data_IF_873239521094
#
_entry.id   IF_873239521094
#
_cell.length_a   1.000
_cell.length_b   1.000
_cell.length_c   1.000
_cell.angle_alpha   90.00
_cell.angle_beta   90.00
_cell.angle_gamma   90.00
#
_symmetry.space_group_name_H-M   'P 1'
#
loop_
_entity.id
_entity.type
_entity.pdbx_description
1 polymer ?
#
# COMPACT_ATOMS: atom_id res chain seq x y z
N UNK A 1 19.31 10.14 4.24
CA UNK A 1 17.79 10.23 4.65
C UNK A 1 17.24 9.07 4.15
N UNK A 2 17.52 9.14 2.45
CA UNK A 2 16.53 8.00 1.53
C UNK A 2 17.77 6.52 1.62
N UNK A 3 18.90 6.70 1.87
CA UNK A 3 20.00 5.74 1.88
C UNK A 3 19.65 5.02 3.48
N UNK A 4 19.57 5.64 4.43
CA UNK A 4 19.62 5.15 5.62
C UNK A 4 17.90 4.30 5.81
N UNK A 5 16.75 4.90 5.64
CA UNK A 5 15.59 4.21 5.51
C UNK A 5 15.77 2.55 4.27
N UNK A 6 16.75 2.76 3.72
CA UNK A 6 16.80 1.21 2.39
C UNK A 6 17.86 0.65 3.49
N UNK A 7 19.21 1.09 3.65
CA UNK A 7 19.98 -0.18 4.93
C UNK A 7 18.90 -0.50 6.17
N UNK A 8 18.12 0.51 6.80
CA UNK A 8 17.53 -0.46 8.25
C UNK A 8 16.31 -1.31 7.08
N UNK A 9 15.76 -1.04 5.89
CA UNK A 9 15.32 -1.65 5.89
C UNK A 9 15.34 -3.28 5.46
N UNK A 10 16.52 -3.25 4.44
CA UNK A 10 17.34 -4.61 4.18
C UNK A 10 17.72 -4.94 5.73
N UNK A 11 17.96 -4.63 6.65
CA UNK A 11 18.69 -4.99 7.90
C UNK A 11 17.52 -5.33 8.44
N UNK A 12 16.21 -4.78 8.58
CA UNK A 12 14.97 -5.17 9.06
C UNK A 12 14.34 -6.79 8.35
N UNK A 13 14.28 -6.72 6.98
CA UNK A 13 13.96 -7.74 6.40
C UNK A 13 15.15 -9.07 6.73
N UNK A 14 16.39 -8.99 7.09
CA UNK A 14 16.99 -10.26 7.21
C UNK A 14 17.21 -10.15 8.75
N UNK A 15 16.92 -9.82 9.07
CA UNK A 15 17.46 -9.54 10.71
C UNK A 15 16.18 -10.40 11.52
N UNK A 16 14.69 -10.07 11.02
CA UNK A 16 13.42 -10.39 11.86
C UNK A 16 13.01 -11.51 10.65
N UNK A 17 13.50 -11.76 9.74
CA UNK A 17 11.92 -12.91 8.57
C UNK A 17 13.54 -13.98 7.93
N UNK A 18 15.01 -13.44 8.03
CA UNK A 18 15.91 -13.67 7.16
C UNK A 18 15.82 -13.60 5.27
N UNK A 19 15.08 -12.56 4.64
CA UNK A 19 14.98 -12.29 3.71
C UNK A 19 16.42 -11.79 2.97
N UNK A 20 16.87 -12.05 1.93
CA UNK A 20 17.84 -11.74 1.06
C UNK A 20 17.68 -11.05 -0.24
N UNK A 21 16.00 -10.67 -0.87
CA UNK A 21 15.71 -10.09 -1.63
C UNK A 21 14.47 -9.35 -0.96
N UNK A 22 14.89 -7.94 -1.52
CA UNK A 22 13.99 -7.07 -1.27
C UNK A 22 13.77 -5.94 -2.48
N UNK A 23 12.53 -5.69 -2.04
CA UNK A 23 11.73 -4.64 -3.11
C UNK A 23 10.95 -3.49 -2.74
N UNK A 24 11.61 -2.35 -2.88
CA UNK A 24 10.94 -1.22 -2.82
C UNK A 24 11.04 0.19 -4.27
N UNK A 25 9.50 0.43 -4.75
CA UNK A 25 9.34 1.61 -5.78
C UNK A 25 10.92 2.06 -5.84
N UNK A 26 10.89 2.92 -4.96
CA UNK A 26 12.24 4.32 -5.24
C UNK A 26 12.98 4.01 -5.55
N UNK A 27 13.53 2.10 -5.25
CA UNK A 27 14.60 2.00 -6.17
C UNK A 27 14.64 0.95 -6.69
N UNK A 28 14.24 -0.45 -6.98
CA UNK A 28 13.80 -1.15 -7.62
C UNK A 28 12.53 -0.70 -8.95
N UNK A 29 12.69 0.62 -9.21
CA UNK A 29 11.83 1.19 -10.43
C UNK A 29 12.82 2.27 -11.15
N UNK A 30 12.84 1.44 -12.38
CA UNK A 30 13.59 2.90 -13.07
C UNK A 30 12.47 3.91 -13.61
N UNK A 31 12.49 5.00 -12.97
CA UNK A 31 11.62 6.19 -13.16
C UNK A 31 11.86 7.10 -14.39
N UNK A 32 12.56 6.73 -14.85
CA UNK A 32 13.40 7.43 -16.21
C UNK A 32 13.13 6.44 -17.50
N UNK A 33 12.88 5.30 -17.08
CA UNK A 33 12.12 4.56 -18.34
C UNK A 33 10.70 4.58 -18.61
N UNK A 34 10.15 5.35 -19.26
CA UNK A 34 8.51 5.17 -19.42
C UNK A 34 8.18 3.76 -19.34
N UNK A 35 8.42 2.94 -19.77
CA UNK A 35 7.83 1.60 -20.01
C UNK A 35 7.98 0.58 -19.18
N UNK A 36 8.81 0.86 -18.28
CA UNK A 36 9.42 -0.12 -17.11
C UNK A 36 8.57 0.67 -16.31
N UNK A 37 8.24 1.91 -16.04
CA UNK A 37 7.61 2.88 -14.79
C UNK A 37 5.93 2.05 -14.92
N UNK A 38 6.09 1.82 -16.67
CA UNK A 38 4.43 1.52 -16.72
C UNK A 38 4.02 0.29 -16.51
N UNK A 39 4.91 -0.84 -16.78
CA UNK A 39 5.16 -2.31 -16.76
C UNK A 39 5.07 -2.85 -14.88
N UNK A 40 6.04 -1.29 -14.71
CA UNK A 40 6.13 -1.78 -12.86
C UNK A 40 4.88 -1.09 -12.17
N UNK A 41 4.36 -0.01 -12.40
CA UNK A 41 2.82 0.33 -11.51
C UNK A 41 1.97 -0.80 -11.56
N UNK A 42 1.66 -1.23 -12.99
CA UNK A 42 0.61 -1.80 -13.40
C UNK A 42 1.05 -3.35 -12.79
N UNK A 43 2.22 -3.57 -12.03
CA UNK A 43 2.37 -4.53 -11.82
C UNK A 43 2.46 -5.09 -9.91
N UNK A 44 2.92 -3.42 -9.50
CA UNK A 44 2.99 -3.48 -8.24
C UNK A 44 1.95 -4.40 -7.03
N UNK A 45 0.64 -3.89 -7.18
CA UNK A 45 -0.42 -4.61 -6.81
C UNK A 45 0.00 -6.02 -6.33
N UNK A 46 0.55 -6.91 -7.93
CA UNK A 46 0.87 -8.47 -7.92
C UNK A 46 1.87 -8.71 -6.86
N UNK A 47 3.12 -7.65 -7.01
CA UNK A 47 4.03 -7.79 -5.84
C UNK A 47 4.04 -7.68 -4.33
N UNK A 48 3.03 -6.96 -4.35
CA UNK A 48 2.36 -6.82 -2.81
C UNK A 48 1.77 -7.99 -2.52
N UNK A 49 0.80 -8.25 -3.40
CA UNK A 49 0.28 -9.96 -3.10
C UNK A 49 0.84 -10.62 -2.89
N UNK A 50 2.21 -11.11 -3.41
CA UNK A 50 2.51 -12.51 -3.70
C UNK A 50 3.78 -12.26 -2.48
N UNK A 51 4.64 -10.88 -1.87
CA UNK A 51 5.20 -10.73 -1.66
C UNK A 51 4.87 -11.32 0.11
N UNK A 52 6.49 -11.92 0.82
CA UNK A 52 6.16 -13.13 1.44
C UNK A 52 5.85 -12.16 2.58
N UNK A 53 6.64 -10.77 3.14
CA UNK A 53 5.95 -10.18 3.87
C UNK A 53 6.51 -8.58 3.52
N UNK A 54 5.42 -7.69 3.43
CA UNK A 54 5.13 -6.39 3.53
C UNK A 54 5.36 -5.75 4.31
N UNK A 55 6.80 -4.79 4.80
CA UNK A 55 7.10 -3.92 6.14
C UNK A 55 6.53 -2.52 5.67
N UNK A 56 6.11 -2.16 6.72
CA UNK A 56 5.28 -1.04 6.69
C UNK A 56 6.18 0.14 7.17
N UNK A 57 6.67 1.11 6.96
CA UNK A 57 7.21 1.66 8.29
C UNK A 57 6.33 3.10 8.01
N UNK A 58 5.88 3.50 9.27
CA UNK A 58 5.65 4.45 9.57
C UNK A 58 6.10 5.69 10.43
N UNK A 59 6.15 6.40 9.65
CA UNK A 59 7.46 7.67 10.03
C UNK A 59 7.32 8.82 10.78
N UNK A 60 5.61 8.88 11.19
CA UNK A 60 5.50 9.96 12.50
C UNK A 60 4.80 8.96 13.22
N UNK A 61 5.13 7.56 13.72
CA UNK A 61 4.52 6.77 14.56
C UNK A 61 5.77 5.97 15.94
N UNK A 62 5.55 6.20 16.77
CA UNK A 62 6.39 5.35 17.63
C UNK A 62 6.03 3.84 18.24
N UNK A 63 4.67 4.27 18.85
CA UNK A 63 3.82 3.21 19.42
C UNK A 63 2.46 3.14 18.32
N UNK A 64 1.94 2.36 18.79
CA UNK A 64 0.95 1.29 18.19
C UNK A 64 -0.42 2.30 18.16
N UNK A 65 -0.49 2.75 19.42
CA UNK A 65 -1.41 4.11 19.46
C UNK A 65 -1.74 4.92 18.60
N UNK A 66 -0.66 5.70 18.39
CA UNK A 66 -0.82 6.41 17.15
C UNK A 66 -0.41 6.13 15.50
N UNK A 67 -0.50 5.04 15.01
CA UNK A 67 -1.08 4.66 14.12
C UNK A 67 -2.18 5.46 12.95
N UNK A 68 -3.36 5.51 14.02
CA UNK A 68 -4.03 6.34 13.09
C UNK A 68 -4.24 8.12 12.98
N UNK A 69 -2.87 8.49 13.38
CA UNK A 69 -2.45 9.75 12.90
C UNK A 69 -1.43 9.57 11.91
N UNK A 70 -0.69 8.92 11.63
CA UNK A 70 0.53 9.18 10.28
C UNK A 70 -0.24 9.03 9.25
N UNK A 71 0.49 10.00 8.24
CA UNK A 71 0.21 10.45 7.08
C UNK A 71 0.10 8.88 5.68
N UNK A 72 1.21 8.00 6.09
CA UNK A 72 0.89 6.66 5.27
C UNK A 72 -0.64 5.97 5.19
N UNK A 73 -1.52 6.49 6.14
CA UNK A 73 -2.64 6.02 5.51
C UNK A 73 -4.01 6.77 5.16
N UNK A 74 -3.14 8.43 4.67
CA UNK A 74 -3.81 9.17 4.08
C UNK A 74 -3.43 8.78 2.34
N UNK A 75 -2.03 8.56 2.00
CA UNK A 75 -1.77 8.52 0.83
C UNK A 75 -2.51 7.34 -0.23
N UNK A 76 -2.82 7.80 -1.72
CA UNK A 76 -3.06 6.99 -2.48
C UNK A 76 -3.06 5.52 -2.72
N UNK A 77 -1.23 5.31 -3.10
CA UNK A 77 -0.83 4.01 -3.31
C UNK A 77 -0.86 3.22 -1.73
N UNK A 78 -0.96 3.91 -1.36
CA UNK A 78 -0.81 3.00 0.41
C UNK A 78 -2.19 2.01 0.49
N UNK A 79 -3.24 2.61 -0.27
CA UNK A 79 -4.38 1.46 0.22
C UNK A 79 -3.77 -0.13 -0.82
N UNK A 80 -3.22 -0.41 -1.79
CA UNK A 80 -2.90 -1.18 -2.79
C UNK A 80 -1.47 -1.89 -1.43
N UNK A 81 -0.36 -1.00 -1.00
CA UNK A 81 0.03 -1.96 0.23
C UNK A 81 -0.18 -2.18 1.12
N UNK A 82 -1.64 -1.86 1.46
CA UNK A 82 -2.01 -2.42 2.91
C UNK A 82 -3.04 -3.42 2.38
N UNK A 83 -3.88 -3.35 1.12
CA UNK A 83 -4.88 -4.69 0.87
C UNK A 83 -4.12 -5.50 0.36
N UNK A 84 -3.34 -5.91 -0.28
CA UNK A 84 -2.88 -6.19 -1.60
C UNK A 84 -2.05 -7.58 -0.57
N UNK A 85 -0.99 -7.34 0.18
CA UNK A 85 -0.04 -8.39 0.85
C UNK A 85 -0.93 -9.52 1.99
N UNK A 86 -0.79 -10.61 1.96
CA UNK A 86 -1.18 -11.32 3.12
C UNK A 86 -0.89 -11.34 4.09
N UNK A 87 0.38 -10.69 4.00
CA UNK A 87 1.50 -10.68 5.42
C UNK A 87 1.57 -9.48 5.43
N UNK A 88 1.82 -8.46 6.55
CA UNK A 88 2.05 -7.08 6.65
C UNK A 88 2.52 -6.31 8.06
N UNK A 89 3.47 -6.27 8.31
CA UNK A 89 4.18 -5.65 9.45
C UNK A 89 4.22 -4.31 9.83
N UNK A 90 3.86 -3.44 11.02
CA UNK A 90 4.11 -2.31 10.91
C UNK A 90 5.91 -2.17 11.87
N UNK A 91 6.25 -0.92 11.46
CA UNK A 91 7.66 -1.06 11.94
C UNK A 91 7.31 1.10 12.33
N UNK A 92 7.79 1.02 12.96
CA UNK A 92 7.62 2.57 14.22
C UNK A 92 8.92 3.71 13.29
N UNK A 93 9.05 4.84 13.19
CA UNK A 93 10.24 5.63 12.83
C UNK A 93 11.46 5.29 13.49
N UNK A 94 11.36 4.44 14.69
CA UNK A 94 12.79 3.66 14.99
C UNK A 94 13.21 2.68 14.58
N UNK A 95 12.40 1.93 13.64
CA UNK A 95 12.58 0.75 12.78
C UNK A 95 12.81 -0.40 14.10
N UNK A 96 11.39 -0.42 14.80
CA UNK A 96 11.19 -1.60 15.86
C UNK A 96 9.33 -1.83 15.35
N UNK A 97 9.42 -2.91 15.98
CA UNK A 97 7.91 -3.40 15.31
C UNK A 97 7.02 -2.44 16.29
N UNK A 98 5.79 -2.60 15.92
CA UNK A 98 4.79 -1.50 16.66
C UNK A 98 4.24 -2.47 17.29
N UNK A 99 3.71 -3.83 17.09
CA UNK A 99 3.18 -4.78 18.42
C UNK A 99 4.03 -5.57 18.51
N UNK A 100 3.95 -6.34 19.20
CA UNK A 100 4.50 -7.81 19.73
C UNK A 100 3.66 -8.95 19.19
N UNK A 101 2.74 -8.67 18.53
CA UNK A 101 1.76 -9.56 17.85
C UNK A 101 2.58 -10.62 16.87
N UNK A 102 2.26 -11.56 16.79
CA UNK A 102 3.05 -12.43 15.12
C UNK A 102 3.31 -11.43 14.78
N UNK A 103 4.20 -12.53 13.21
CA UNK A 103 4.65 -11.61 12.18
C UNK A 103 3.88 -11.20 11.10
N UNK A 104 2.52 -10.94 11.58
CA UNK A 104 1.24 -10.56 11.05
C UNK A 104 0.29 -9.47 11.58
N UNK A 105 0.35 -8.33 11.17
CA UNK A 105 -0.55 -7.40 12.10
C UNK A 105 -1.74 -7.40 11.91
N UNK A 106 -1.98 -8.13 10.37
CA UNK A 106 -3.21 -8.31 9.68
C UNK A 106 -4.52 -9.14 10.30
N UNK A 107 -3.77 -9.74 11.54
CA UNK A 107 -4.43 -11.00 12.19
C UNK A 107 -4.59 -10.29 14.00
N UNK A 108 -3.89 -8.78 13.89
CA UNK A 108 -4.08 -8.34 15.36
C UNK A 108 -5.09 -7.67 15.74
N UNK A 109 -6.52 -8.03 16.20
CA UNK A 109 -7.35 -7.29 16.60
C UNK A 109 -7.45 -5.73 16.86
N UNK A 110 -6.20 -5.50 17.70
CA UNK A 110 -5.88 -3.96 18.00
C UNK A 110 -5.84 -3.14 17.02
N UNK A 111 -4.78 -3.63 16.66
CA UNK A 111 -3.95 -2.95 15.11
C UNK A 111 -5.53 -2.73 13.60
N UNK A 112 -6.20 -3.59 13.73
CA UNK A 112 -7.10 -3.49 12.94
C UNK A 112 -8.08 -2.04 13.40
N UNK A 113 -8.62 -2.36 14.49
CA UNK A 113 -9.50 -1.46 15.12
C UNK A 113 -8.71 -0.07 14.82
N UNK A 114 -7.61 0.18 14.95
CA UNK A 114 -6.77 1.51 15.03
C UNK A 114 -6.97 2.20 13.92
N UNK A 115 -6.70 1.18 12.09
CA UNK A 115 -6.77 1.27 11.17
C UNK A 115 -8.25 1.66 10.94
N UNK A 116 -9.55 0.77 11.10
CA UNK A 116 -10.64 1.38 11.13
C UNK A 116 -10.77 2.78 11.11
N UNK A 117 -10.79 2.66 12.58
CA UNK A 117 -10.84 4.09 13.22
C UNK A 117 -10.53 5.67 11.89
N UNK A 118 -9.02 4.68 11.57
CA UNK A 118 -8.40 5.89 10.31
C UNK A 118 -9.20 5.87 9.10
N UNK A 119 -9.42 4.48 8.66
CA UNK A 119 -9.38 4.37 6.87
C UNK A 119 -10.86 4.11 6.64
N UNK A 120 -11.77 3.96 7.69
CA UNK A 120 -12.99 3.28 7.89
C UNK A 120 -13.75 1.55 6.82
N UNK A 121 -12.31 1.34 7.12
CA UNK A 121 -12.20 0.02 6.33
C UNK A 121 -12.58 -1.11 7.80
N UNK A 122 -13.37 -2.03 7.45
CA UNK A 122 -13.79 -2.52 8.58
C UNK A 122 -12.80 -4.10 8.43
N UNK A 123 -12.50 -4.83 9.91
CA UNK A 123 -11.95 -6.45 9.40
C UNK A 123 -12.48 -7.35 8.52
N UNK A 124 -13.79 -7.25 8.46
CA UNK A 124 -14.37 -8.26 7.30
C UNK A 124 -14.07 -7.75 6.29
N UNK A 125 -13.92 -7.10 5.16
CA UNK A 125 -13.70 -5.98 4.29
C UNK A 125 -12.30 -6.66 4.22
N UNK A 126 -11.18 -6.75 4.90
CA UNK A 126 -9.66 -6.75 5.00
C UNK A 126 -9.78 -7.75 4.57
N UNK A 127 -10.15 -8.97 5.19
CA UNK A 127 -10.24 -10.68 4.95
C UNK A 127 -10.23 -11.13 3.70
N UNK A 128 -11.74 -10.57 3.31
CA UNK A 128 -12.41 -10.65 1.97
C UNK A 128 -12.83 -9.93 1.12
N UNK A 129 -12.06 -9.23 0.52
CA UNK A 129 -11.42 -8.01 -0.40
C UNK A 129 -12.45 -8.47 -1.57
N UNK A 130 -12.49 -9.48 -2.17
CA UNK A 130 -13.09 -10.10 -2.90
C UNK A 130 -14.83 -10.13 -3.42
N UNK A 131 -15.24 -10.14 -2.11
CA UNK A 131 -16.79 -10.38 -1.76
C UNK A 131 -17.29 -9.12 -1.26
N UNK A 132 -16.34 -7.58 -1.05
CA UNK A 132 -16.48 -6.31 -0.98
C UNK A 132 -17.51 -5.82 -2.56
N UNK A 133 -18.37 -4.89 -2.37
CA UNK A 133 -19.10 -4.12 -3.80
C UNK A 133 -17.86 -3.33 -4.06
N UNK A 134 -18.19 -3.70 -5.29
CA UNK A 134 -17.34 -2.29 -6.11
C UNK A 134 -17.38 -1.11 -5.94
N UNK A 135 -18.50 -1.03 -5.48
CA UNK A 135 -18.81 0.74 -5.02
C UNK A 135 -18.57 0.70 -3.62
N UNK A 136 -18.39 -0.16 -3.10
CA UNK A 136 -17.47 -0.14 -1.55
C UNK A 136 -15.96 -0.09 -1.57
N UNK A 137 -15.18 -0.58 -2.33
CA UNK A 137 -14.16 -0.64 -2.78
C UNK A 137 -13.82 0.77 -3.09
N UNK A 138 -14.77 1.56 -3.81
CA UNK A 138 -14.14 2.42 -4.40
C UNK A 138 -14.16 3.83 -3.39
N UNK A 139 -15.31 3.75 -2.13
CA UNK A 139 -14.95 4.25 -1.16
C UNK A 139 -14.08 4.38 -0.19
N UNK A 140 -13.04 3.34 -0.26
CA UNK A 140 -11.60 3.10 0.35
C UNK A 140 -10.73 4.25 -0.14
N UNK A 141 -11.08 4.63 -1.21
CA UNK A 141 -10.13 5.77 -1.75
C UNK A 141 -10.38 6.96 -1.63
N UNK A 142 -12.09 7.18 -0.65
CA UNK A 142 -12.81 8.77 -0.72
C UNK A 142 -12.00 9.67 0.04
N UNK A 143 -11.40 9.32 1.19
CA UNK A 143 -10.41 10.41 2.00
C UNK A 143 -8.82 9.94 1.87
N UNK A 144 -8.07 9.64 0.79
CA UNK A 144 -7.21 9.60 0.05
C UNK A 144 -6.87 10.66 -0.61
N UNK A 145 -5.19 11.07 -0.67
CA UNK A 145 -4.45 11.85 -1.44
C UNK A 145 -4.14 11.78 -2.37
N UNK A 146 -3.32 12.02 -2.72
CA UNK A 146 -2.52 11.96 -4.26
C UNK A 146 -1.45 12.95 -4.90
N UNK A 147 -0.22 12.86 -4.77
CA UNK A 147 0.47 13.87 -5.18
C UNK A 147 0.46 14.08 -6.96
N UNK A 148 0.05 13.16 -7.65
CA UNK A 148 -0.22 12.80 -9.34
C UNK A 148 -1.82 13.01 -9.36
N UNK A 149 -2.53 13.94 -9.73
CA UNK A 149 -4.04 13.49 -9.61
C UNK A 149 -4.63 12.23 -10.26
N UNK A 150 -3.82 11.61 -11.36
CA UNK A 150 -4.43 10.81 -12.14
C UNK A 150 -3.84 9.27 -11.25
N UNK A 151 -3.29 9.85 -9.95
CA UNK A 151 -2.73 8.05 -8.62
C UNK A 151 -4.20 8.22 -8.18
N UNK A 152 -5.14 9.18 -8.65
CA UNK A 152 -6.22 8.84 -7.92
C UNK A 152 -7.34 7.43 -9.00
N UNK A 153 -7.08 7.42 -9.52
CA UNK A 153 -7.15 6.02 -10.92
C UNK A 153 -6.56 4.99 -10.79
N UNK A 154 -4.68 5.32 -10.89
CA UNK A 154 -4.19 4.02 -10.70
C UNK A 154 -3.91 3.82 -10.02
N UNK A 155 -4.02 4.28 -8.67
CA UNK A 155 -4.02 3.55 -7.23
C UNK A 155 -5.02 2.61 -7.20
N UNK A 156 -5.84 2.51 -7.81
CA UNK A 156 -7.06 1.75 -7.58
C UNK A 156 -7.12 0.28 -8.87
N UNK A 157 -6.41 0.52 -9.49
CA UNK A 157 -6.27 -0.42 -10.79
C UNK A 157 -6.49 -2.13 -9.79
N UNK A 158 -5.38 -1.72 -9.25
CA UNK A 158 -4.93 -3.55 -8.35
C UNK A 158 -6.48 -4.15 -8.09
N UNK A 159 -7.20 -3.07 -7.05
CA UNK A 159 -7.67 -3.70 -5.88
C UNK A 159 -9.08 -3.87 -6.76
N UNK A 160 -9.00 -3.38 -8.31
CA UNK A 160 -10.17 -4.04 -9.15
C UNK A 160 -9.68 -4.87 -10.10
N UNK A 161 -8.81 -5.34 -9.88
CA UNK A 161 -8.11 -6.17 -10.70
C UNK A 161 -8.12 -6.07 -12.31
N UNK A 162 -7.57 -4.94 -12.81
CA UNK A 162 -8.00 -4.13 -13.62
C UNK A 162 -5.95 -3.69 -14.31
N UNK A 163 -6.35 -3.15 -15.55
CA UNK A 163 -5.01 -2.92 -15.95
C UNK A 163 -4.99 -1.46 -16.79
N UNK A 164 -4.85 -1.14 -16.31
CA UNK A 164 -4.92 0.53 -17.63
C UNK A 164 -2.80 1.34 -17.59
N UNK A 165 -3.04 1.43 -18.93
CA UNK A 165 -2.05 2.23 -19.27
C UNK A 165 -1.44 3.26 -18.57
N UNK A 166 -0.60 3.76 -18.15
CA UNK A 166 -0.30 4.96 -16.92
C UNK A 166 0.21 6.28 -18.53
N UNK A 167 -0.57 7.59 -18.19
CA UNK A 167 -0.61 8.47 -18.77
C UNK A 167 0.10 9.68 -18.23
N UNK A 168 0.36 10.11 -17.35
CA UNK A 168 0.87 11.23 -16.54
C UNK A 168 0.72 12.83 -17.46
N UNK A 169 -0.18 13.39 -17.25
CA UNK A 169 -0.81 14.71 -17.92
C UNK A 169 -1.54 14.53 -18.64
N UNK A 170 -3.02 12.80 -18.39
CA UNK A 170 -3.96 12.89 -19.19
C UNK A 170 -5.02 13.59 -18.50
N UNK A 171 -4.95 14.09 -17.16
CA UNK A 171 -5.62 14.76 -15.53
C UNK A 171 -6.60 13.20 -15.22
N UNK A 172 -6.90 14.19 -13.74
CA UNK A 172 -7.69 13.12 -13.03
C UNK A 172 -8.90 12.67 -13.69
N UNK A 173 -9.80 13.23 -14.24
CA UNK A 173 -11.24 12.78 -15.19
C UNK A 173 -10.94 12.09 -15.98
N UNK A 174 -10.04 11.90 -16.58
CA UNK A 174 -9.74 11.49 -17.80
C UNK A 174 -9.28 9.75 -17.32
N UNK A 175 -8.05 9.93 -16.71
CA UNK A 175 -7.54 8.68 -15.86
C UNK A 175 -8.76 7.81 -15.09
N UNK A 176 -9.87 8.18 -14.53
CA UNK A 176 -10.52 8.05 -13.66
C UNK A 176 -11.99 7.27 -14.71
N UNK A 177 -12.27 8.06 -15.65
CA UNK A 177 -13.58 7.64 -16.63
C UNK A 177 -12.76 5.99 -17.02
N UNK A 178 -11.33 6.03 -17.73
CA UNK A 178 -10.73 5.12 -18.25
C UNK A 178 -10.96 3.50 -17.46
N UNK A 179 -10.44 4.10 -15.88
CA UNK A 179 -10.36 3.21 -14.91
C UNK A 179 -12.11 2.66 -14.88
N UNK A 180 -12.65 3.33 -14.96
CA UNK A 180 -14.51 3.14 -14.84
C UNK A 180 -14.68 2.34 -15.95
N UNK A 181 -14.48 2.64 -17.77
CA UNK A 181 -14.23 1.88 -18.48
C UNK A 181 -13.78 0.46 -18.12
N UNK A 182 -12.63 0.29 -17.92
CA UNK A 182 -12.13 -1.39 -17.60
C UNK A 182 -13.08 -1.87 -16.16
N UNK A 183 -13.33 -1.48 -15.35
CA UNK A 183 -14.06 -2.20 -14.41
C UNK A 183 -15.36 -2.58 -14.72
N UNK A 184 -16.30 -2.41 -15.99
CA UNK A 184 -17.57 -2.64 -16.20
C UNK A 184 -17.79 -3.36 -17.21
#
# INVERSE_FOLDING_TARGET
AGYDKLASFCSTAWRDYGITLAWMDTICINKDSSSELDESIRSMYAWYERAYVCIVYLAETIHAWEIPQDSWFTRGWTLQEFIAPHRLKFYGSNWKCLTDHWDNDKEYFLILRLIEERTNISYAELVSVATVPMSRRMQWAASREVTREEDMAYSLMGIFNVSISIAYGEGAHRAFLRLLEEIM
#
